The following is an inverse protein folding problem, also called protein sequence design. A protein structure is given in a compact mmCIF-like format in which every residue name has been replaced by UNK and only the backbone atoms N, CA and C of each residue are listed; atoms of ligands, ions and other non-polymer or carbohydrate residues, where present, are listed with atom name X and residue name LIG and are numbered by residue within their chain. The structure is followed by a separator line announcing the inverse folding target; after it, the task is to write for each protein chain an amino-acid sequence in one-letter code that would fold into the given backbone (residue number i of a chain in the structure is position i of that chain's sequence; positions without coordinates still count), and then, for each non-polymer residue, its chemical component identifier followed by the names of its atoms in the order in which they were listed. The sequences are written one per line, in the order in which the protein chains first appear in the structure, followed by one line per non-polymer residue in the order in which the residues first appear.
data_IF_948408573826
#
_entry.id   IF_948408573826
#
_cell.length_a   1.000
_cell.length_b   1.000
_cell.length_c   1.000
_cell.angle_alpha   90.00
_cell.angle_beta   90.00
_cell.angle_gamma   90.00
#
_symmetry.space_group_name_H-M   'P 1'
#
loop_
_entity.id
_entity.type
_entity.pdbx_description
1 polymer ?
#
# COMPACT_ATOMS: atom_id res chain seq x y z
N UNK A 1 -1.77 -9.03 8.80
CA UNK A 1 -0.45 -8.63 8.46
C UNK A 1 -0.75 -8.12 6.98
N UNK A 2 0.26 -6.42 6.68
CA UNK A 2 -0.28 -5.66 5.80
C UNK A 2 -0.59 -6.18 4.30
N UNK A 3 0.49 -7.04 3.96
CA UNK A 3 0.74 -7.61 2.36
C UNK A 3 -0.24 -8.56 2.28
N UNK A 4 -0.63 -9.49 3.38
CA UNK A 4 -1.25 -10.73 3.41
C UNK A 4 -2.61 -10.82 2.96
N UNK A 5 -3.04 -9.45 4.26
CA UNK A 5 -4.31 -8.64 4.09
C UNK A 5 -4.37 -8.38 2.56
N UNK A 6 -3.50 -7.46 1.37
CA UNK A 6 -3.63 -7.03 0.25
C UNK A 6 -3.36 -8.16 -0.92
N UNK A 7 -2.99 -9.21 -0.54
CA UNK A 7 -2.60 -10.33 -1.42
C UNK A 7 -3.98 -11.46 -1.57
N UNK A 8 -4.72 -11.46 -0.25
CA UNK A 8 -5.59 -12.36 0.12
C UNK A 8 -7.23 -11.05 -0.82
N UNK A 9 -7.14 -9.98 -1.09
CA UNK A 9 -8.40 -9.26 -1.62
C UNK A 9 -8.05 -9.41 -3.35
N UNK A 10 -6.34 -9.01 -3.77
CA UNK A 10 -6.29 -9.53 -5.28
C UNK A 10 -6.66 -10.89 -5.36
N UNK A 11 -6.35 -12.08 -4.71
CA UNK A 11 -6.30 -13.07 -4.75
C UNK A 11 -7.92 -13.65 -5.04
N UNK A 12 -8.30 -13.12 -3.98
CA UNK A 12 -10.57 -12.84 -4.30
C UNK A 12 -10.95 -12.72 -5.48
N UNK A 13 -10.33 -11.14 -5.68
CA UNK A 13 -11.03 -10.98 -7.21
C UNK A 13 -10.80 -11.34 -8.20
N UNK A 14 -9.29 -11.91 -8.64
CA UNK A 14 -9.05 -13.04 -9.66
C UNK A 14 -9.41 -14.19 -9.82
N UNK A 15 -10.05 -14.91 -8.40
CA UNK A 15 -10.29 -16.02 -8.72
C UNK A 15 -12.08 -15.44 -8.68
N UNK A 16 -12.75 -14.44 -8.78
CA UNK A 16 -14.41 -14.09 -8.63
C UNK A 16 -14.14 -13.66 -10.07
N UNK A 17 -12.82 -13.28 -10.90
CA UNK A 17 -13.46 -13.15 -12.21
C UNK A 17 -12.51 -14.72 -13.30
N UNK A 18 -12.32 -14.99 -12.88
CA UNK A 18 -11.87 -16.28 -13.60
C UNK A 18 -10.65 -16.15 -15.03
N UNK A 19 -11.34 -16.83 -16.12
CA UNK A 19 -10.25 -16.41 -17.38
C UNK A 19 -10.40 -15.00 -18.11
N UNK A 20 -9.00 -14.86 -17.89
CA UNK A 20 -9.07 -13.61 -18.76
C UNK A 20 -8.43 -13.46 -20.27
N UNK A 21 -9.25 -12.47 -20.96
CA UNK A 21 -8.92 -13.15 -22.61
C UNK A 21 -7.58 -12.11 -23.18
N UNK A 22 -6.96 -11.17 -22.23
CA UNK A 22 -5.26 -11.05 -22.31
C UNK A 22 -4.64 -10.56 -20.87
N UNK A 23 -3.58 -10.42 -20.72
CA UNK A 23 -2.62 -10.21 -19.94
C UNK A 23 -3.08 -8.35 -19.35
N UNK A 24 -3.00 -7.61 -20.05
CA UNK A 24 -3.75 -6.10 -19.87
C UNK A 24 -5.53 -5.91 -18.97
N UNK A 25 -5.79 -7.30 -19.64
CA UNK A 25 -7.66 -7.04 -18.83
C UNK A 25 -7.35 -7.17 -17.18
N UNK A 26 -6.26 -8.86 -17.05
CA UNK A 26 -5.85 -9.02 -15.61
C UNK A 26 -5.25 -7.71 -14.78
N UNK A 27 -4.36 -6.99 -15.64
CA UNK A 27 -3.54 -5.84 -15.12
C UNK A 27 -4.70 -4.92 -14.99
N UNK A 28 -5.43 -5.06 -15.36
CA UNK A 28 -6.22 -3.97 -15.06
C UNK A 28 -7.58 -3.68 -13.87
N UNK A 29 -7.79 -5.57 -13.83
CA UNK A 29 -8.39 -5.72 -12.72
C UNK A 29 -7.90 -5.40 -11.74
N UNK A 30 -6.30 -5.71 -11.25
CA UNK A 30 -5.45 -5.89 -10.42
C UNK A 30 -6.04 -4.02 -9.77
N UNK A 31 -5.11 -2.85 -10.88
CA UNK A 31 -5.23 -1.86 -10.81
C UNK A 31 -6.55 -1.28 -10.17
N UNK A 32 -7.55 -1.96 -10.44
CA UNK A 32 -9.02 -1.04 -10.13
C UNK A 32 -9.08 -1.78 -8.64
N UNK A 33 -8.64 -3.18 -8.28
CA UNK A 33 -8.85 -3.58 -6.90
C UNK A 33 -7.65 -2.43 -6.48
N UNK A 34 -6.48 -2.33 -6.42
CA UNK A 34 -5.92 -1.52 -5.73
C UNK A 34 -6.17 0.21 -5.02
N UNK A 35 -6.78 0.50 -6.37
CA UNK A 35 -7.43 1.97 -6.40
C UNK A 35 -8.79 1.76 -5.69
N UNK A 36 -9.55 0.93 -5.23
CA UNK A 36 -10.42 0.27 -4.05
C UNK A 36 -10.18 0.41 -2.89
N UNK A 37 -8.98 -0.46 -2.51
CA UNK A 37 -8.72 -0.63 -1.48
C UNK A 37 -7.42 0.50 -0.85
N UNK A 38 -6.76 0.93 -1.73
CA UNK A 38 -6.42 2.15 -0.85
C UNK A 38 -7.18 2.90 -0.59
N UNK A 39 -8.79 3.54 -1.27
CA UNK A 39 -9.79 4.05 -0.29
C UNK A 39 -10.20 4.07 0.47
N UNK A 40 -9.98 2.39 0.95
CA UNK A 40 -10.34 1.91 2.37
C UNK A 40 -9.14 2.25 3.57
N UNK A 41 -8.04 2.57 3.41
CA UNK A 41 -6.91 2.52 4.30
C UNK A 41 -6.93 4.16 4.78
N UNK A 42 -7.79 4.67 5.80
CA UNK A 42 -7.79 5.46 6.45
C UNK A 42 -7.28 5.64 7.82
N UNK A 43 -6.56 4.45 8.46
CA UNK A 43 -6.36 4.52 9.21
C UNK A 43 -4.73 4.61 9.34
N UNK A 44 -3.81 4.80 9.56
CA UNK A 44 -2.63 4.82 9.60
C UNK A 44 -2.52 3.89 10.89
N UNK A 45 -0.90 3.65 11.39
CA UNK A 45 -0.10 2.90 12.41
C UNK A 45 -0.17 3.52 13.35
N UNK A 46 -0.76 3.50 14.39
CA UNK A 46 -1.05 4.17 16.05
C UNK A 46 -0.04 4.40 16.73
N UNK A 47 1.23 3.61 16.73
CA UNK A 47 2.72 4.33 16.84
C UNK A 47 3.83 5.05 15.66
N UNK A 48 3.16 5.90 14.83
CA UNK A 48 3.44 5.99 13.62
C UNK A 48 3.93 7.24 13.85
N UNK A 49 3.96 8.08 15.10
CA UNK A 49 4.23 9.26 15.72
C UNK A 49 5.61 8.90 16.32
N UNK A 50 6.02 8.13 17.41
CA UNK A 50 6.93 7.12 17.86
C UNK A 50 7.87 7.00 16.70
N UNK A 51 7.54 6.05 16.11
CA UNK A 51 8.18 5.61 15.27
C UNK A 51 9.09 6.41 14.19
N UNK A 52 7.86 7.86 13.96
CA UNK A 52 8.54 8.56 12.82
C UNK A 52 10.14 9.75 13.59
N UNK A 53 10.00 9.81 15.59
CA UNK A 53 10.65 10.04 16.14
C UNK A 53 12.05 9.46 16.08
N UNK A 54 12.01 8.24 16.35
CA UNK A 54 13.03 6.97 16.16
C UNK A 54 13.52 7.38 14.89
N UNK A 55 13.38 7.28 13.59
CA UNK A 55 13.59 7.36 12.70
C UNK A 55 13.97 8.59 12.42
N UNK A 56 13.79 10.17 12.75
CA UNK A 56 14.56 11.19 12.87
C UNK A 56 15.94 10.97 13.53
N UNK A 57 15.73 10.16 14.94
CA UNK A 57 17.59 9.59 15.59
C UNK A 57 18.16 9.19 14.26
N UNK A 58 17.87 8.02 13.73
CA UNK A 58 18.33 7.41 12.94
C UNK A 58 19.26 7.54 11.50
N UNK A 59 18.10 8.45 11.16
CA UNK A 59 18.26 9.43 9.88
C UNK A 59 17.69 10.55 9.61
N UNK A 60 18.19 11.58 10.56
CA UNK A 60 18.60 12.95 11.09
C UNK A 60 18.80 13.93 9.65
N UNK A 61 20.22 13.64 9.14
CA UNK A 61 20.48 14.20 8.04
C UNK A 61 19.46 14.16 6.98
N UNK A 62 18.29 13.67 6.78
CA UNK A 62 17.23 13.38 5.93
C UNK A 62 16.27 14.29 6.13
N UNK A 63 16.07 14.04 7.48
CA UNK A 63 14.96 15.01 7.86
C UNK A 63 15.26 16.61 7.90
N UNK A 64 17.21 16.83 8.08
CA UNK A 64 16.89 18.26 8.27
C UNK A 64 16.85 18.71 6.74
N UNK A 65 17.42 17.69 5.56
CA UNK A 65 17.41 18.30 4.08
C UNK A 65 16.22 18.28 3.79
N UNK A 66 14.68 17.71 4.23
CA UNK A 66 13.56 17.68 3.72
C UNK A 66 12.86 18.93 4.48
N UNK A 67 13.52 19.43 5.92
CA UNK A 67 12.87 20.68 6.02
C UNK A 67 13.84 22.10 5.95
N UNK A 68 14.59 22.05 4.84
CA UNK A 68 15.57 23.05 4.20
C UNK A 68 15.17 23.56 2.90
N UNK A 69 14.14 22.38 2.34
CA UNK A 69 13.66 22.32 0.52
C UNK A 69 12.26 22.89 0.78
#
# INVERSE_FOLDING_TARGET
NAIEALNATLRRAVRARGHFPTDEAALKLLYLVLNRSEKAWKMGPREWVMAKAQFAVIFGERFTRAMAA
#
